data_IF_220751432292
#
_entry.id   IF_220751432292
#
_cell.length_a   1.000
_cell.length_b   1.000
_cell.length_c   1.000
_cell.angle_alpha   90.00
_cell.angle_beta   90.00
_cell.angle_gamma   90.00
#
_symmetry.space_group_name_H-M   'P 1'
#
loop_
_entity.id
_entity.type
_entity.pdbx_description
1 polymer ?
#
# COMPACT_ATOMS: atom_id res chain seq x y z
N UNK A 1 8.66 5.72 25.56
CA UNK A 1 8.33 5.01 24.01
C UNK A 1 8.99 5.43 22.73
N UNK A 2 9.10 5.03 21.82
CA UNK A 2 9.64 5.21 20.52
C UNK A 2 8.06 5.71 19.65
N UNK A 3 7.89 6.72 19.04
CA UNK A 3 6.76 6.75 18.62
C UNK A 3 6.74 5.53 17.04
N UNK A 4 6.10 4.69 17.15
CA UNK A 4 6.12 3.98 15.76
C UNK A 4 5.17 4.63 14.45
N UNK A 5 6.09 4.72 13.76
CA UNK A 5 5.89 5.54 12.27
C UNK A 5 6.07 4.92 11.76
N UNK A 6 5.20 4.63 11.30
CA UNK A 6 5.00 3.55 9.61
C UNK A 6 3.80 4.26 8.52
N UNK A 7 4.67 4.73 7.32
CA UNK A 7 4.47 5.19 6.26
C UNK A 7 4.03 3.99 5.12
N UNK A 8 3.22 4.77 4.01
CA UNK A 8 2.63 3.92 3.14
C UNK A 8 3.15 4.87 1.77
N UNK A 9 3.94 3.95 0.88
CA UNK A 9 4.23 4.49 -0.21
C UNK A 9 3.38 3.95 -1.43
N UNK A 10 2.34 5.22 -1.89
CA UNK A 10 1.15 5.18 -2.97
C UNK A 10 2.24 5.60 -4.36
N UNK A 11 1.78 5.14 -5.29
CA UNK A 11 2.50 5.48 -6.27
C UNK A 11 1.68 5.16 -7.61
N UNK A 12 1.51 6.01 -8.17
CA UNK A 12 0.71 6.37 -9.57
C UNK A 12 1.02 6.96 -10.92
N UNK A 13 1.00 6.84 -11.92
CA UNK A 13 1.87 7.42 -13.28
C UNK A 13 0.96 8.77 -13.54
N UNK A 14 -0.72 8.63 -13.08
CA UNK A 14 -1.03 10.03 -13.23
C UNK A 14 -0.64 10.59 -12.08
N UNK A 15 -0.40 10.70 -10.91
CA UNK A 15 -0.78 11.39 -9.55
C UNK A 15 0.86 11.93 -9.20
N UNK A 16 1.70 10.56 -9.70
CA UNK A 16 3.27 10.39 -8.60
C UNK A 16 3.35 9.56 -7.78
N UNK A 17 4.44 10.04 -7.18
CA UNK A 17 4.59 8.63 -5.68
C UNK A 17 4.13 9.85 -4.40
N UNK A 18 3.18 9.13 -3.57
CA UNK A 18 2.98 9.92 -2.16
C UNK A 18 3.30 8.71 -1.28
N UNK A 19 4.22 9.80 0.27
CA UNK A 19 4.32 8.62 1.22
C UNK A 19 3.22 9.27 2.41
N UNK A 20 2.35 8.76 2.74
CA UNK A 20 1.32 8.83 3.68
C UNK A 20 1.14 8.23 5.29
N UNK A 21 1.16 8.58 6.05
CA UNK A 21 1.48 8.07 7.54
C UNK A 21 0.21 7.02 7.82
N UNK A 22 0.65 5.83 8.25
CA UNK A 22 -0.43 4.55 8.54
C UNK A 22 -1.74 5.58 9.29
N UNK A 23 -0.98 6.31 10.44
CA UNK A 23 -2.13 6.36 11.95
C UNK A 23 -3.20 7.31 10.71
N UNK A 24 -2.62 7.77 9.69
CA UNK A 24 -3.67 8.70 9.02
C UNK A 24 -4.75 8.17 8.24
N UNK A 25 -4.53 6.91 7.53
CA UNK A 25 -5.06 5.85 6.86
C UNK A 25 -6.46 5.67 7.37
N UNK A 26 -7.47 5.93 6.90
CA UNK A 26 -9.19 5.61 7.50
C UNK A 26 -9.91 4.36 7.42
N UNK A 27 -9.42 3.99 5.90
CA UNK A 27 -10.18 3.41 4.65
C UNK A 27 -8.88 2.85 3.83
N UNK A 28 -8.82 1.55 3.17
CA UNK A 28 -7.95 1.27 2.23
C UNK A 28 -9.51 -0.01 1.34
N UNK A 29 -9.51 0.35 0.51
CA UNK A 29 -10.60 0.22 -0.74
C UNK A 29 -9.98 -0.36 -2.29
N UNK A 30 -10.37 -1.27 -2.74
CA UNK A 30 -10.18 -1.32 -4.26
C UNK A 30 -10.85 -0.60 -4.81
N UNK A 31 -10.65 0.16 -5.79
CA UNK A 31 -11.81 0.79 -6.69
C UNK A 31 -12.18 -0.19 -7.76
N UNK A 32 -13.39 -0.53 -7.84
CA UNK A 32 -13.94 -1.53 -8.50
C UNK A 32 -13.79 -0.93 -10.19
N UNK A 33 -14.32 0.79 -10.17
CA UNK A 33 -14.51 1.15 -11.29
C UNK A 33 -13.06 1.09 -11.93
N UNK A 34 -11.96 1.66 -11.47
CA UNK A 34 -10.96 1.29 -11.90
C UNK A 34 -9.95 0.64 -11.45
N UNK A 35 -9.96 -0.92 -11.96
CA UNK A 35 -9.42 -1.90 -11.53
C UNK A 35 -7.89 -2.74 -11.58
N UNK A 36 -7.32 -1.24 -11.61
CA UNK A 36 -6.13 -0.72 -11.64
C UNK A 36 -5.66 -0.24 -10.40
N UNK A 37 -6.14 0.34 -9.42
CA UNK A 37 -5.71 1.10 -8.12
C UNK A 37 -6.37 0.58 -6.91
N UNK A 38 -5.65 0.95 -5.92
CA UNK A 38 -5.85 1.00 -4.33
C UNK A 38 -6.13 2.33 -4.76
N UNK A 39 -7.43 2.26 -3.90
CA UNK A 39 -7.57 3.41 -2.92
C UNK A 39 -7.62 3.76 -1.47
N UNK A 40 -6.68 4.62 -1.27
CA UNK A 40 -6.19 5.35 0.21
C UNK A 40 -7.30 6.51 0.72
N UNK A 41 -7.97 5.88 1.35
CA UNK A 41 -8.65 7.38 2.17
C UNK A 41 -8.25 7.68 3.43
N UNK A 42 -7.31 9.12 3.68
CA UNK A 42 -7.17 9.75 4.70
C UNK A 42 -7.72 10.48 5.50
N UNK A 43 -7.41 10.84 6.68
CA UNK A 43 -7.97 11.73 7.73
C UNK A 43 -8.41 12.97 6.74
N UNK A 44 -9.54 13.55 6.90
CA UNK A 44 -9.89 14.94 6.19
C UNK A 44 -10.29 14.60 4.71
N UNK A 45 -10.83 13.22 4.46
CA UNK A 45 -11.43 13.10 3.36
C UNK A 45 -10.71 12.98 1.75
N UNK A 46 -9.19 13.09 2.01
CA UNK A 46 -8.18 12.97 1.02
C UNK A 46 -7.94 11.64 0.87
N UNK A 47 -8.45 11.78 -0.68
CA UNK A 47 -7.49 10.16 -1.36
C UNK A 47 -6.56 10.03 -2.16
N UNK A 48 -5.88 9.05 -2.01
CA UNK A 48 -4.69 8.76 -2.85
C UNK A 48 -4.51 7.72 -3.53
N UNK A 49 -4.80 7.32 -4.66
CA UNK A 49 -4.10 6.20 -5.96
C UNK A 49 -2.96 5.71 -5.58
N UNK A 50 -3.17 4.68 -5.19
CA UNK A 50 -1.78 3.93 -5.40
C UNK A 50 -2.08 2.55 -6.83
N UNK A 51 -1.79 2.82 -8.09
CA UNK A 51 -1.29 1.99 -9.25
C UNK A 51 -0.89 1.00 -8.60
N UNK A 52 -1.63 -0.84 -9.31
CA UNK A 52 -0.87 -1.87 -8.25
C UNK A 52 -0.08 -2.63 -9.84
N UNK A 53 -0.72 -1.92 -10.39
CA UNK A 53 0.28 -2.35 -11.68
C UNK A 53 0.74 -1.72 -13.17
N UNK A 54 2.02 -0.96 -13.13
CA UNK A 54 2.50 -0.30 -14.29
C UNK A 54 2.15 -0.80 -15.64
N UNK A 55 1.45 -0.40 -16.68
CA UNK A 55 2.21 -0.76 -17.79
C UNK A 55 1.55 -2.25 -18.19
N UNK A 56 -0.19 -2.45 -19.39
CA UNK A 56 0.02 -3.64 -20.20
C UNK A 56 -0.50 -4.91 -19.50
N UNK A 57 -0.21 -4.97 -18.09
CA UNK A 57 -0.67 -6.17 -17.20
C UNK A 57 -2.41 -6.00 -17.14
N UNK A 58 -2.91 -7.38 -16.65
CA UNK A 58 -4.24 -7.12 -16.88
C UNK A 58 -4.67 -6.57 -15.74
N UNK A 59 -5.81 -6.26 -15.50
CA UNK A 59 -6.66 -5.98 -14.24
C UNK A 59 -6.95 -7.23 -13.29
N UNK A 60 -6.39 -6.83 -12.00
CA UNK A 60 -6.53 -7.55 -10.97
C UNK A 60 -8.36 -7.89 -11.08
N UNK A 61 -8.43 -9.07 -10.68
CA UNK A 61 -10.13 -9.13 -10.47
C UNK A 61 -9.90 -8.72 -8.81
N UNK A 62 -11.14 -8.63 -8.41
CA UNK A 62 -12.14 -8.09 -7.10
C UNK A 62 -11.48 -8.41 -6.14
N UNK A 63 -11.45 -10.26 -6.06
CA UNK A 63 -11.33 -10.83 -4.56
C UNK A 63 -9.64 -10.48 -4.76
N UNK A 64 -8.36 -10.45 -6.03
CA UNK A 64 -7.39 -10.33 -5.64
C UNK A 64 -6.84 -8.70 -5.25
N UNK A 65 -7.65 -7.64 -6.13
CA UNK A 65 -7.38 -6.33 -5.19
C UNK A 65 -8.21 -6.03 -4.03
N UNK A 66 -9.02 -6.91 -3.64
CA UNK A 66 -9.92 -6.83 -1.78
C UNK A 66 -8.42 -7.65 -1.12
N UNK A 67 -7.84 -8.92 -1.39
CA UNK A 67 -7.47 -9.63 -0.88
C UNK A 67 -6.29 -8.88 -0.49
N UNK A 68 -5.27 -7.84 -1.30
CA UNK A 68 -4.18 -6.59 -1.61
C UNK A 68 -4.37 -5.03 -0.47
N UNK A 69 -5.40 -4.87 -0.83
CA UNK A 69 -6.01 -4.15 0.09
C UNK A 69 -6.01 -4.31 1.89
N UNK A 70 -6.46 -6.01 2.20
CA UNK A 70 -6.59 -6.19 3.34
C UNK A 70 -4.56 -6.78 3.85
N UNK A 71 -4.13 -7.20 2.70
CA UNK A 71 -2.44 -6.83 2.76
C UNK A 71 -1.98 -5.72 3.15
N UNK A 72 -2.60 -4.32 2.82
CA UNK A 72 -2.02 -3.62 3.46
C UNK A 72 -2.42 -3.53 4.99
N UNK A 73 -3.43 -3.47 5.33
CA UNK A 73 -3.87 -3.22 6.69
C UNK A 73 -3.01 -4.19 7.17
N UNK A 74 -2.73 -5.80 7.09
CA UNK A 74 -2.22 -6.39 7.76
C UNK A 74 -0.52 -5.73 7.88
N UNK A 75 -0.13 -5.58 6.61
CA UNK A 75 1.38 -4.99 6.79
C UNK A 75 1.43 -3.85 7.69
N UNK A 76 0.29 -2.96 7.45
CA UNK A 76 0.75 -1.67 8.76
C UNK A 76 0.44 -2.41 10.35
N UNK A 77 -0.39 -3.09 10.61
CA UNK A 77 -0.56 -3.59 11.79
C UNK A 77 1.27 -4.58 12.30
N UNK A 78 1.45 -5.23 11.28
CA UNK A 78 2.57 -5.99 11.62
C UNK A 78 4.05 -4.90 11.90
N UNK A 79 4.11 -3.83 10.94
CA UNK A 79 4.61 -2.90 10.91
C UNK A 79 4.84 -1.86 12.53
N UNK A 80 3.55 -1.81 12.86
CA UNK A 80 3.23 -0.56 14.68
C UNK A 80 3.43 -1.72 15.26
N UNK A 81 3.59 -3.25 15.29
CA UNK A 81 3.99 -4.04 16.36
C UNK A 81 5.84 -3.75 16.36
N UNK A 82 6.30 -2.85 15.58
CA UNK A 82 7.69 -2.73 15.83
C UNK A 82 8.33 -1.46 16.30
N UNK A 83 9.39 -1.35 16.98
CA UNK A 83 10.48 0.04 17.23
C UNK A 83 10.46 0.68 15.96
N UNK A 84 10.46 2.16 15.82
CA UNK A 84 11.18 2.57 14.41
C UNK A 84 9.98 3.27 13.84
N UNK A 85 10.71 3.63 12.08
CA UNK A 85 9.80 3.95 11.52
C UNK A 85 10.55 3.49 10.30
N UNK A 86 8.93 2.71 9.83
CA UNK A 86 9.18 1.84 8.79
C UNK A 86 8.06 2.43 7.51
N UNK A 87 8.49 2.00 6.12
CA UNK A 87 7.48 2.62 4.87
C UNK A 87 7.11 1.18 4.15
N UNK A 88 6.02 0.86 4.02
CA UNK A 88 5.31 -0.29 3.32
C UNK A 88 5.10 0.29 1.87
N UNK A 89 6.11 -0.49 0.88
CA UNK A 89 5.95 -0.10 -0.58
C UNK A 89 5.56 -1.49 -1.10
N UNK A 90 4.30 -1.39 -2.16
CA UNK A 90 4.16 -2.81 -3.25
C UNK A 90 5.45 -3.21 -3.86
N UNK A 91 5.94 -4.31 -3.59
CA UNK A 91 6.45 -5.34 -4.74
C UNK A 91 6.15 -6.08 -5.37
N UNK A 92 6.30 -6.80 -6.33
CA UNK A 92 6.02 -7.97 -7.10
C UNK A 92 7.04 -9.15 -6.71
N UNK A 93 6.40 -9.60 -6.57
CA UNK A 93 7.35 -10.92 -5.83
C UNK A 93 7.03 -12.45 -6.45
N UNK A 94 6.60 -12.34 -7.48
CA UNK A 94 6.25 -13.63 -8.49
C UNK A 94 5.34 -14.04 -7.64
N UNK A 95 5.47 -16.08 -8.37
CA UNK A 95 4.16 -16.43 -8.10
C UNK A 95 3.43 -16.92 -6.75
N UNK A 96 4.54 -16.02 -5.99
CA UNK A 96 4.62 -16.82 -4.43
C UNK A 96 3.95 -15.71 -3.45
N UNK A 97 3.32 -14.74 -4.23
CA UNK A 97 2.53 -14.12 -3.21
C UNK A 97 1.29 -15.01 -2.86
N UNK A 98 1.34 -14.72 -1.07
CA UNK A 98 0.23 -15.35 -0.06
C UNK A 98 -1.04 -15.08 -0.87
N UNK A 99 -1.76 -13.65 -1.58
CA UNK A 99 -2.79 -13.58 -2.17
C UNK A 99 -3.01 -13.67 -3.61
N UNK A 100 -2.06 -14.44 -4.11
CA UNK A 100 -2.19 -14.86 -5.83
C UNK A 100 -2.12 -13.62 -6.61
N UNK A 101 -1.50 -12.76 -6.28
CA UNK A 101 -1.57 -11.53 -6.99
C UNK A 101 -0.54 -11.36 -7.70
N UNK A 102 0.83 -11.70 -7.41
CA UNK A 102 2.18 -11.97 -7.80
C UNK A 102 2.53 -10.11 -7.01
N UNK A 103 1.77 -9.55 -5.90
CA UNK A 103 2.20 -8.67 -5.41
C UNK A 103 2.07 -8.60 -4.05
N UNK A 104 2.71 -7.90 -3.24
CA UNK A 104 3.14 -7.45 -1.63
C UNK A 104 3.50 -6.66 -1.19
N UNK A 105 2.69 -6.11 0.26
CA UNK A 105 3.51 -5.09 0.77
C UNK A 105 4.27 -5.76 1.64
N UNK A 106 5.64 -5.00 1.05
CA UNK A 106 6.53 -5.30 2.02
C UNK A 106 7.05 -3.82 2.80
N UNK A 107 7.64 -4.57 4.04
CA UNK A 107 8.37 -3.55 4.97
C UNK A 107 9.73 -3.29 4.61
N UNK A 108 10.20 -1.66 4.69
CA UNK A 108 11.69 -1.07 4.22
C UNK A 108 11.61 -0.46 5.54
N UNK A 109 12.89 -0.13 6.20
CA UNK A 109 13.51 0.45 7.32
C UNK A 109 13.70 1.74 6.62
N UNK A 110 12.78 2.66 7.18
CA UNK A 110 13.29 4.46 6.62
C UNK A 110 13.80 4.56 7.12
N UNK A 111 15.44 5.11 6.22
CA UNK A 111 16.44 5.47 6.50
C UNK A 111 16.23 6.93 6.76
N UNK A 112 17.27 7.65 7.34
CA UNK A 112 16.75 9.34 7.67
C UNK A 112 16.49 10.50 6.51
N UNK A 113 16.83 9.64 5.25
CA UNK A 113 16.59 10.50 3.85
C UNK A 113 14.92 9.97 3.72
N UNK A 114 14.37 9.63 3.83
CA UNK A 114 12.69 9.19 3.20
C UNK A 114 12.72 8.80 1.67
N UNK A 115 13.40 7.85 1.55
CA UNK A 115 13.92 7.26 -0.09
C UNK A 115 13.73 5.89 0.54
#
# INVERSE_FOLDING_TARGET
>A
MGMQDVWVRAQSIISGSRTVRADTIVQVKWDRQSSQYLAIVVTGGDEVHHQVRPHGAQPLAEKDGTALAEGLLSAMAASAALPGSHLLILHEVGDVAPNGTGLQWCRTTMNSTGE
#
